data_IF_124945701449
#
_entry.id   IF_124945701449
#
_cell.length_a   1.000
_cell.length_b   1.000
_cell.length_c   1.000
_cell.angle_alpha   90.00
_cell.angle_beta   90.00
_cell.angle_gamma   90.00
#
_symmetry.space_group_name_H-M   'P 1'
#
loop_
_entity.id
_entity.type
_entity.pdbx_description
1 polymer ?
#
# COMPACT_ATOMS: atom_id res chain seq x y z
N UNK A 1 -1.88 6.99 16.99
CA UNK A 1 -2.67 7.38 15.81
C UNK A 1 -2.62 8.45 15.19
N UNK A 2 -2.16 8.38 13.79
CA UNK A 2 -2.52 9.57 12.62
C UNK A 2 -3.54 9.28 11.74
N UNK A 3 -4.47 10.29 12.02
CA UNK A 3 -5.83 10.52 10.94
C UNK A 3 -5.50 11.94 10.37
N UNK A 4 -5.41 11.92 9.22
CA UNK A 4 -6.26 12.97 8.04
C UNK A 4 -7.16 13.11 7.90
N UNK A 5 -7.51 14.69 8.64
CA UNK A 5 -8.92 15.04 8.65
C UNK A 5 -9.30 15.50 7.25
N UNK A 6 -8.40 15.79 6.44
CA UNK A 6 -8.89 16.49 5.10
C UNK A 6 -9.23 15.07 3.83
N UNK A 7 -10.29 15.58 2.82
CA UNK A 7 -10.79 14.85 2.42
C UNK A 7 -9.88 14.09 1.29
N UNK A 8 -8.67 15.00 1.11
CA UNK A 8 -7.48 14.78 0.46
C UNK A 8 -6.14 15.23 1.06
N UNK A 9 -5.01 14.18 1.55
CA UNK A 9 -3.73 14.38 1.83
C UNK A 9 -2.76 14.61 0.67
N UNK A 10 -2.15 15.42 0.63
CA UNK A 10 -0.83 15.72 -0.52
C UNK A 10 0.01 16.03 -0.38
N UNK A 11 1.04 15.13 0.09
CA UNK A 11 2.47 15.34 0.46
C UNK A 11 3.78 14.51 -0.17
N UNK A 12 3.85 14.37 -1.76
CA UNK A 12 3.96 13.58 -2.49
C UNK A 12 5.96 13.21 -1.91
N UNK A 13 6.25 14.35 -1.14
CA UNK A 13 7.66 13.98 -0.43
C UNK A 13 7.41 13.67 0.97
N UNK A 14 6.79 13.62 1.07
CA UNK A 14 7.15 13.43 2.68
C UNK A 14 7.33 12.02 3.21
N UNK A 15 8.27 11.82 3.55
CA UNK A 15 8.24 10.35 4.26
C UNK A 15 7.79 9.99 5.27
N UNK A 16 7.04 8.71 5.93
CA UNK A 16 6.54 8.44 7.57
C UNK A 16 7.21 7.37 7.74
N UNK A 17 7.56 7.19 9.03
CA UNK A 17 8.02 5.96 9.94
C UNK A 17 7.22 5.36 10.86
N UNK A 18 6.04 4.61 10.55
CA UNK A 18 5.46 3.87 11.70
C UNK A 18 5.83 3.05 12.62
N UNK A 19 5.89 3.48 13.87
CA UNK A 19 6.94 2.44 14.97
C UNK A 19 5.83 1.77 15.77
N UNK A 20 5.77 0.99 16.82
CA UNK A 20 5.11 0.06 17.73
C UNK A 20 4.12 0.05 17.05
N UNK A 21 2.22 0.47 17.85
CA UNK A 21 1.13 -0.09 17.61
C UNK A 21 0.54 1.51 16.82
N UNK A 22 0.75 1.66 15.98
CA UNK A 22 0.53 3.17 15.17
C UNK A 22 -0.23 2.76 14.07
N UNK A 23 -1.06 3.50 13.61
CA UNK A 23 -2.19 3.56 12.40
C UNK A 23 -1.81 4.67 11.71
N UNK A 24 -1.88 4.80 10.25
CA UNK A 24 -1.99 6.01 9.28
C UNK A 24 -3.53 5.72 8.46
N UNK A 25 -3.87 6.72 8.73
CA UNK A 25 -5.68 6.52 7.63
C UNK A 25 -6.24 8.13 7.39
N UNK A 26 -7.21 7.57 6.49
CA UNK A 26 -8.05 9.07 6.14
C UNK A 26 -9.27 8.82 7.71
N UNK A 27 -9.64 10.24 7.87
CA UNK A 27 -10.46 10.03 8.47
C UNK A 27 -11.93 10.55 7.81
N UNK A 28 -12.09 10.98 6.37
CA UNK A 28 -13.26 11.00 5.73
C UNK A 28 -12.79 9.93 4.71
N UNK A 29 -14.25 9.42 4.18
CA UNK A 29 -14.20 8.75 3.05
C UNK A 29 -14.26 9.46 1.74
N UNK A 30 -13.53 8.62 0.75
CA UNK A 30 -13.56 9.07 -0.20
C UNK A 30 -12.36 9.56 -0.61
N UNK A 31 -11.19 9.76 0.44
CA UNK A 31 -10.23 10.39 0.59
C UNK A 31 -9.32 9.79 -0.61
N UNK A 32 -8.41 10.70 -1.16
CA UNK A 32 -7.03 10.30 -1.78
C UNK A 32 -6.15 11.31 -1.37
N UNK A 33 -5.06 10.34 -1.03
CA UNK A 33 -3.98 10.43 -0.01
C UNK A 33 -2.81 10.33 -1.08
N UNK A 34 -1.86 11.41 -1.02
CA UNK A 34 -0.42 11.21 -1.66
C UNK A 34 0.99 11.49 -0.67
N UNK A 35 1.48 10.42 -0.33
CA UNK A 35 2.98 11.18 0.45
C UNK A 35 4.44 10.33 -0.22
N UNK A 36 5.32 11.08 0.26
CA UNK A 36 6.64 9.99 -0.74
C UNK A 36 7.06 8.89 -0.29
N UNK A 37 6.61 8.35 0.82
CA UNK A 37 6.67 6.88 1.45
C UNK A 37 6.29 7.03 2.57
N UNK A 38 6.74 5.45 2.96
CA UNK A 38 6.04 4.97 3.81
C UNK A 38 6.66 4.04 4.49
N UNK A 39 7.54 3.77 5.21
CA UNK A 39 8.33 2.78 6.24
C UNK A 39 7.02 2.21 7.29
N UNK A 40 7.20 1.33 8.09
CA UNK A 40 6.97 0.77 9.63
C UNK A 40 7.13 -0.36 9.98
N UNK A 41 6.74 -0.97 11.24
CA UNK A 41 7.65 -2.18 11.51
C UNK A 41 6.09 -2.74 11.75
N UNK A 42 6.39 -4.00 12.37
CA UNK A 42 5.47 -5.25 12.33
C UNK A 42 4.32 -4.60 13.59
N UNK A 43 2.87 -4.74 13.51
CA UNK A 43 2.07 -4.69 14.08
C UNK A 43 1.70 -2.53 13.87
N UNK A 44 2.00 -2.29 13.07
CA UNK A 44 1.46 -0.91 11.87
C UNK A 44 0.43 -1.11 11.37
N UNK A 45 -0.12 0.02 11.11
CA UNK A 45 -1.29 -0.35 10.04
C UNK A 45 -1.26 1.22 8.98
N UNK A 46 -1.48 0.54 8.16
CA UNK A 46 -2.09 1.69 6.66
C UNK A 46 -3.29 1.29 6.43
N UNK A 47 -4.81 2.28 6.56
CA UNK A 47 -5.76 1.98 6.69
C UNK A 47 -6.67 3.22 5.51
N UNK A 48 -7.89 2.06 5.40
CA UNK A 48 -8.50 3.24 3.76
C UNK A 48 -9.13 4.51 5.11
N UNK A 49 -9.97 4.30 5.62
CA UNK A 49 -10.68 5.30 6.54
C UNK A 49 -10.92 4.45 7.67
N UNK A 50 -10.97 5.54 8.43
CA UNK A 50 -11.25 5.40 9.66
C UNK A 50 -13.30 5.88 10.65
N UNK A 51 -13.30 6.32 9.33
CA UNK A 51 -15.20 6.94 9.48
C UNK A 51 -15.78 5.41 9.39
N UNK A 52 -16.85 5.59 10.19
CA UNK A 52 -17.93 4.35 10.22
C UNK A 52 -19.03 4.49 9.52
N UNK A 53 -18.70 4.31 8.02
CA UNK A 53 -19.60 4.66 7.09
C UNK A 53 -19.18 3.49 6.48
N UNK A 54 -20.47 3.22 5.58
CA UNK A 54 -20.33 2.18 4.60
C UNK A 54 -20.02 2.44 3.00
N UNK A 55 -19.50 1.48 1.92
CA UNK A 55 -19.02 1.84 0.94
C UNK A 55 -18.04 3.40 0.31
N UNK A 56 -17.15 3.21 1.23
CA UNK A 56 -16.23 4.41 1.17
C UNK A 56 -15.04 3.55 0.39
N UNK A 57 -14.56 4.13 -0.64
CA UNK A 57 -13.34 4.07 -1.02
C UNK A 57 -11.85 5.38 -1.07
N UNK A 58 -10.86 4.89 -0.82
CA UNK A 58 -10.10 5.97 -0.35
C UNK A 58 -8.51 4.83 -1.21
N UNK A 59 -8.16 5.73 -1.32
CA UNK A 59 -7.03 5.65 -2.25
C UNK A 59 -5.54 6.46 -1.27
N UNK A 60 -4.37 5.45 -1.85
CA UNK A 60 -3.13 5.69 -1.65
C UNK A 60 -2.05 5.73 -2.74
N UNK A 61 -1.31 7.60 -2.61
CA UNK A 61 -0.64 7.00 -3.63
C UNK A 61 0.75 7.14 -3.32
N UNK A 62 1.72 6.29 -3.30
CA UNK A 62 2.85 6.13 -1.98
C UNK A 62 4.35 6.08 -3.24
N UNK A 63 5.33 6.46 -2.92
CA UNK A 63 6.79 6.65 -3.89
C UNK A 63 7.24 7.91 -4.25
N UNK A 64 6.53 9.34 -4.02
CA UNK A 64 7.06 10.38 -5.03
C UNK A 64 8.86 10.81 -4.18
N UNK A 65 8.64 10.60 -3.19
CA UNK A 65 10.44 10.61 -2.90
C UNK A 65 11.52 9.93 -3.28
N UNK A 66 11.14 9.11 -4.13
CA UNK A 66 11.51 7.93 -4.95
C UNK A 66 12.57 7.37 -4.26
N UNK A 67 12.67 7.21 -2.62
CA UNK A 67 13.47 6.18 -1.44
C UNK A 67 12.64 4.97 -1.49
N UNK A 68 13.44 4.14 -1.41
CA UNK A 68 13.57 2.57 -0.74
C UNK A 68 12.78 2.80 0.83
N UNK A 69 11.73 2.11 0.73
CA UNK A 69 10.65 1.70 2.03
C UNK A 69 11.00 0.01 2.46
N UNK A 70 10.58 -0.06 3.33
CA UNK A 70 9.97 -1.42 4.11
C UNK A 70 8.94 -1.08 4.71
N UNK A 71 7.25 -1.71 4.45
CA UNK A 71 6.74 -1.53 5.81
C UNK A 71 6.06 -2.94 5.27
N UNK A 72 6.44 -3.32 7.20
CA UNK A 72 5.92 -4.69 7.68
C UNK A 72 4.59 -4.56 8.35
N UNK A 73 3.94 -3.51 8.74
CA UNK A 73 2.76 -3.69 8.62
C UNK A 73 2.21 -3.70 7.98
N UNK A 74 0.75 -3.87 8.20
CA UNK A 74 -0.80 -4.04 7.42
C UNK A 74 -1.66 -3.17 7.14
N UNK A 75 -1.61 -3.13 5.49
CA UNK A 75 -2.41 -2.24 5.05
C UNK A 75 -3.77 -3.10 4.66
N UNK A 76 -4.84 -2.33 5.27
CA UNK A 76 -6.10 -2.89 4.96
C UNK A 76 -7.69 -2.19 4.74
N UNK A 77 -8.76 -2.36 4.72
CA UNK A 77 -9.60 -1.34 4.65
C UNK A 77 -10.05 -0.32 5.44
N UNK A 78 -10.09 -0.86 6.64
CA UNK A 78 -10.80 -0.53 7.95
C UNK A 78 -9.72 -0.94 9.39
N UNK A 79 -9.89 -0.35 10.35
CA UNK A 79 -9.18 -0.80 11.19
C UNK A 79 -9.44 -0.85 12.69
N UNK A 80 -10.97 -1.15 12.53
CA UNK A 80 -11.81 -1.82 13.77
C UNK A 80 -12.35 -2.70 13.83
N UNK A 81 -11.59 -3.81 15.04
CA UNK A 81 -12.24 -5.07 14.95
C UNK A 81 -13.78 -5.50 15.29
N UNK A 82 -14.28 -5.55 14.95
CA UNK A 82 -16.25 -6.04 15.21
C UNK A 82 -17.12 -5.12 14.62
N UNK A 83 -16.25 -4.32 13.76
CA UNK A 83 -17.31 -3.30 12.34
C UNK A 83 -17.65 -4.29 11.18
N UNK A 84 -18.98 -4.05 10.39
CA UNK A 84 -19.25 -4.88 9.37
C UNK A 84 -19.34 -3.60 8.74
N UNK A 85 -18.40 -2.12 8.19
CA UNK A 85 -18.15 -1.22 7.63
C UNK A 85 -17.92 -1.94 6.10
N UNK A 86 -18.31 -1.61 5.56
CA UNK A 86 -17.95 -1.93 3.69
C UNK A 86 -17.00 -1.20 3.31
N UNK A 87 -15.61 -1.43 2.34
CA UNK A 87 -15.26 -0.08 1.76
C UNK A 87 -13.95 -0.90 1.37
N UNK A 88 -13.13 -0.35 0.52
CA UNK A 88 -11.81 -0.39 -0.36
C UNK A 88 -10.88 0.87 0.00
N UNK A 89 -9.81 0.36 -0.08
CA UNK A 89 -8.36 0.85 0.11
C UNK A 89 -7.65 0.33 -1.65
N UNK A 90 -7.64 1.82 -1.85
CA UNK A 90 -6.61 1.32 -3.58
C UNK A 90 -5.44 2.05 -3.00
N UNK A 91 -4.19 1.08 -3.59
CA UNK A 91 -2.80 1.73 -3.43
C UNK A 91 -2.52 2.12 -5.07
N UNK A 92 -1.64 3.38 -5.28
CA UNK A 92 -1.06 3.73 -6.44
C UNK A 92 0.83 3.64 -5.70
N UNK A 93 1.69 2.59 -6.50
CA UNK A 93 2.99 3.12 -6.23
C UNK A 93 3.23 3.39 -7.07
N UNK A 94 4.13 4.96 -6.99
CA UNK A 94 4.66 5.50 -8.47
C UNK A 94 6.16 6.06 -7.86
N UNK A 95 6.87 7.24 -8.58
CA UNK A 95 8.68 7.17 -7.97
C UNK A 95 9.46 5.80 -8.85
N UNK A 96 10.88 5.99 -8.74
CA UNK A 96 11.41 4.90 -9.45
C UNK A 96 11.81 4.45 -8.05
N UNK A 97 12.03 4.54 -6.95
CA UNK A 97 12.35 3.96 -5.73
C UNK A 97 11.64 2.56 -5.38
N UNK A 98 12.34 1.60 -4.40
CA UNK A 98 11.46 0.36 -4.18
C UNK A 98 10.47 0.33 -3.19
N UNK A 99 9.37 -0.52 -3.16
CA UNK A 99 8.61 -0.49 -1.79
C UNK A 99 8.44 -1.85 -1.50
N UNK A 100 8.66 -2.36 -0.28
CA UNK A 100 8.56 -3.77 -0.01
C UNK A 100 7.30 -3.95 1.31
N UNK A 101 6.75 -4.70 0.80
CA UNK A 101 5.64 -5.00 1.47
C UNK A 101 5.56 -6.67 2.45
N UNK A 102 5.66 -6.76 3.59
CA UNK A 102 5.89 -8.09 4.18
C UNK A 102 5.08 -8.77 4.79
N UNK A 103 4.16 -7.39 5.37
CA UNK A 103 2.79 -7.62 6.02
C UNK A 103 1.74 -9.00 6.02
N UNK A 104 0.60 -9.26 6.56
CA UNK A 104 -0.37 -9.50 5.52
C UNK A 104 -1.32 -8.86 5.41
N UNK A 105 -1.54 -8.16 4.47
CA UNK A 105 -2.23 -7.07 4.22
C UNK A 105 -3.48 -8.00 3.73
N UNK A 106 -5.07 -7.30 3.28
CA UNK A 106 -6.49 -7.97 3.65
C UNK A 106 -6.99 -6.77 2.40
N UNK A 107 -6.44 -4.93 2.08
CA UNK A 107 -6.90 -4.28 1.46
C UNK A 107 -7.46 -5.02 -0.21
N UNK A 108 -8.92 -4.74 -0.26
CA UNK A 108 -9.72 -5.31 -1.20
C UNK A 108 -9.81 -4.00 -2.72
N UNK A 109 -9.01 -2.84 -2.15
CA UNK A 109 -9.16 -2.15 -3.56
C UNK A 109 -7.84 -2.42 -4.57
N UNK A 110 -8.14 -1.77 -5.76
CA UNK A 110 -6.71 -2.15 -6.87
C UNK A 110 -5.70 -1.52 -6.72
N UNK A 111 -4.13 -2.33 -6.61
CA UNK A 111 -2.91 -1.77 -6.92
C UNK A 111 -2.28 -1.33 -8.36
N UNK A 112 -2.07 -0.31 -8.20
CA UNK A 112 -1.80 -0.07 -9.43
C UNK A 112 -0.17 0.92 -9.75
N UNK A 113 0.62 -0.24 -9.98
CA UNK A 113 2.19 0.29 -10.01
C UNK A 113 2.61 0.83 -11.31
N UNK A 114 2.89 2.33 -10.89
CA UNK A 114 2.85 3.10 -12.30
C UNK A 114 4.47 3.55 -11.83
N UNK A 115 5.42 3.20 -11.25
CA UNK A 115 6.54 3.03 -11.30
C UNK A 115 7.23 2.72 -10.65
N UNK A 116 8.79 2.70 -10.54
CA UNK A 116 9.77 1.76 -9.76
C UNK A 116 9.46 0.23 -9.35
N UNK A 117 9.58 0.18 -7.99
CA UNK A 117 10.03 -1.54 -7.52
C UNK A 117 8.71 -1.59 -6.59
N UNK A 118 7.90 -2.50 -7.00
CA UNK A 118 7.13 -2.93 -5.49
C UNK A 118 7.43 -4.59 -5.26
N UNK A 119 7.61 -4.70 -4.35
CA UNK A 119 7.96 -6.00 -3.65
C UNK A 119 6.92 -6.44 -2.75
N UNK A 120 6.07 -7.59 -2.69
CA UNK A 120 5.43 -8.54 -2.14
C UNK A 120 6.08 -9.67 -1.48
N UNK A 121 6.67 -9.46 -0.31
CA UNK A 121 7.07 -10.53 0.49
C UNK A 121 5.92 -11.27 1.52
N UNK A 122 5.26 -10.06 1.87
CA UNK A 122 4.35 -11.12 2.75
C UNK A 122 3.25 -11.34 2.06
N UNK A 123 1.46 -11.55 2.57
CA UNK A 123 0.53 -12.09 2.21
C UNK A 123 -0.24 -10.99 1.29
N UNK A 124 -0.98 -10.90 0.52
CA UNK A 124 -1.89 -9.87 -0.30
C UNK A 124 -3.25 -10.66 -0.72
N UNK A 125 -4.29 -10.83 0.53
CA UNK A 125 -5.33 -11.86 0.77
C UNK A 125 -6.35 -10.67 -0.08
N UNK A 126 -6.29 -9.35 0.17
CA UNK A 126 -7.37 -8.96 -0.55
C UNK A 126 -7.36 -9.13 -1.99
N UNK A 127 -8.53 -9.67 -2.64
CA UNK A 127 -9.36 -9.91 -4.17
C UNK A 127 -9.05 -8.51 -4.99
N UNK A 128 -8.58 -7.68 -5.04
CA UNK A 128 -8.04 -6.15 -5.79
C UNK A 128 -7.40 -6.81 -6.87
N UNK A 129 -7.50 -6.16 -7.92
CA UNK A 129 -6.61 -6.39 -8.84
C UNK A 129 -5.33 -5.67 -8.76
N UNK A 130 -4.10 -6.15 -9.24
CA UNK A 130 -3.16 -5.55 -9.69
C UNK A 130 -2.58 -5.39 -10.67
N UNK A 131 -2.07 -4.22 -10.97
CA UNK A 131 -1.71 -3.53 -12.48
C UNK A 131 -0.03 -3.44 -12.57
N UNK A 132 0.68 -3.74 -13.07
CA UNK A 132 2.20 -3.05 -13.32
C UNK A 132 2.38 -2.36 -15.13
N UNK A 133 2.38 -1.74 -14.60
CA UNK A 133 2.42 -0.47 -15.69
C UNK A 133 4.09 -0.75 -16.33
N UNK A 134 4.17 -0.15 -18.29
CA UNK A 134 5.14 0.48 -18.48
C UNK A 134 6.45 0.89 -17.52
N UNK A 135 7.55 0.03 -17.37
CA UNK A 135 8.63 0.62 -16.93
C UNK A 135 8.28 0.23 -15.31
N UNK A 136 7.65 -0.26 -14.79
CA UNK A 136 7.47 -0.62 -13.46
C UNK A 136 7.62 -2.38 -13.00
N UNK A 137 8.11 -2.43 -12.18
CA UNK A 137 8.14 -3.79 -11.91
C UNK A 137 7.60 -4.42 -10.52
N UNK A 138 6.84 -5.69 -10.38
CA UNK A 138 6.19 -6.51 -9.37
C UNK A 138 7.15 -7.31 -9.36
N UNK A 139 7.48 -7.92 -7.96
CA UNK A 139 8.40 -8.54 -7.68
C UNK A 139 8.03 -9.32 -6.29
N UNK A 140 8.59 -10.20 -5.89
CA UNK A 140 8.45 -10.97 -4.36
C UNK A 140 8.10 -12.35 -4.52
N UNK A 141 8.39 -13.14 -3.30
CA UNK A 141 8.09 -14.24 -2.72
C UNK A 141 6.98 -14.53 -2.08
N UNK A 142 5.90 -13.63 -1.56
CA UNK A 142 4.75 -13.39 -0.92
C UNK A 142 3.65 -14.07 -1.83
N UNK A 143 2.58 -14.02 -0.82
CA UNK A 143 1.35 -14.50 -2.53
C UNK A 143 0.82 -13.09 -2.50
N UNK A 144 -0.11 -13.29 -3.77
CA UNK A 144 -1.38 -12.55 -4.39
C UNK A 144 -2.52 -12.96 -4.27
N UNK A 145 -3.69 -12.63 -3.88
CA UNK A 145 -4.94 -13.15 -4.35
C UNK A 145 -5.76 -12.87 -5.86
N UNK A 146 -5.18 -11.34 -5.92
CA UNK A 146 -5.70 -10.66 -7.24
C UNK A 146 -5.38 -11.32 -7.97
N UNK A 147 -5.88 -10.96 -9.43
CA UNK A 147 -5.56 -10.84 -10.85
C UNK A 147 -4.05 -10.15 -10.83
N UNK A 148 -3.34 -10.13 -11.17
CA UNK A 148 -2.55 -9.62 -12.28
C UNK A 148 -2.20 -9.21 -12.86
N UNK A 149 -2.32 -7.95 -13.97
CA UNK A 149 -2.10 -7.62 -15.22
C UNK A 149 -1.00 -7.13 -15.66
N UNK A 150 0.14 -7.54 -16.49
CA UNK A 150 1.70 -6.98 -16.79
C UNK A 150 1.31 -5.66 -18.08
N UNK A 151 1.64 -4.44 -18.22
CA UNK A 151 1.42 -4.34 -19.84
C UNK A 151 2.79 -3.90 -20.44
N UNK A 152 2.41 -3.42 -21.50
CA UNK A 152 3.34 -3.94 -22.25
C UNK A 152 5.02 -3.02 -21.46
N UNK A 153 5.94 -3.39 -21.18
CA UNK A 153 7.25 -2.67 -20.56
C UNK A 153 6.78 -3.27 -19.31
N UNK A 154 6.22 -3.47 -18.23
CA UNK A 154 6.06 -3.78 -17.45
C UNK A 154 7.14 -4.67 -16.67
N UNK A 155 7.13 -5.57 -15.86
CA UNK A 155 7.72 -6.31 -15.27
C UNK A 155 7.52 -7.62 -14.47
N UNK A 156 7.03 -8.90 -14.42
CA UNK A 156 6.91 -9.69 -13.00
C UNK A 156 7.94 -10.53 -13.13
N UNK A 157 8.49 -10.38 -11.83
CA UNK A 157 9.45 -11.31 -11.35
C UNK A 157 9.55 -11.84 -10.24
N UNK A 158 9.01 -13.36 -9.87
CA UNK A 158 8.69 -13.76 -8.58
C UNK A 158 10.06 -14.15 -7.97
N UNK A 159 9.91 -14.18 -6.59
CA UNK A 159 11.26 -14.43 -6.42
C UNK A 159 11.80 -12.77 -5.71
N UNK A 160 12.53 -12.67 -4.45
CA UNK A 160 13.09 -11.15 -4.20
C UNK A 160 14.73 -11.66 -4.58
N UNK A 161 15.08 -10.60 -4.67
CA UNK A 161 17.15 -10.63 -4.98
C UNK A 161 16.94 -10.01 -4.01
N UNK A 162 17.67 -11.15 -2.56
CA UNK A 162 17.95 -10.67 -1.46
C UNK A 162 19.16 -10.40 -1.63
N UNK A 163 19.27 -8.99 -1.77
CA UNK A 163 20.48 -8.03 -1.39
C UNK A 163 20.30 -8.11 0.33
N UNK A 164 20.19 -9.53 0.36
CA UNK A 164 20.53 -9.85 2.33
C UNK A 164 22.27 -9.35 2.45
N UNK A 165 22.60 -7.88 2.41
CA UNK A 165 24.23 -7.75 2.99
C UNK A 165 23.89 -8.46 4.44
N UNK A 166 23.82 -9.80 4.53
CA UNK A 166 24.22 -10.71 5.86
C UNK A 166 25.52 -11.50 5.58
#
# INVERSE_FOLDING_TARGET
VLFMHEKSFNSPKLRVNLTGKTWMGAWETNAVNTIGGISGDAGTYLIGSSKKTDNFTCSWTVGGSNSDETFKGIINDWSTSGSSHTGTTSITKVGTGLWRLTGANTYSGVTSINGGTLIVNGKNSGKGAMTVADGATLKGKGSITGKVTVYGGGTLCPGDDAVDGS
#
